data_IF_311911166142
#
_entry.id   IF_311911166142
#
_cell.length_a   1.000
_cell.length_b   1.000
_cell.length_c   1.000
_cell.angle_alpha   90.00
_cell.angle_beta   90.00
_cell.angle_gamma   90.00
#
_symmetry.space_group_name_H-M   'P 1'
#
loop_
_entity.id
_entity.type
_entity.pdbx_description
1 polymer ?
#
# COMPACT_ATOMS: atom_id res chain seq x y z
N UNK A 1 1.11 -12.79 -15.05
CA UNK A 1 2.18 -11.71 -15.32
C UNK A 1 3.54 -12.31 -14.62
N UNK A 2 4.69 -13.08 -15.08
CA UNK A 2 5.85 -13.05 -14.69
C UNK A 2 6.76 -11.85 -14.28
N UNK A 3 7.00 -11.78 -13.06
CA UNK A 3 7.91 -11.06 -12.41
C UNK A 3 9.20 -11.40 -12.53
N UNK A 4 10.75 -10.74 -13.56
CA UNK A 4 11.65 -11.24 -13.33
C UNK A 4 12.28 -12.19 -14.48
N UNK A 5 13.45 -12.43 -14.94
CA UNK A 5 14.06 -13.38 -15.24
C UNK A 5 13.99 -14.83 -14.70
N UNK A 6 14.55 -14.77 -13.34
CA UNK A 6 14.42 -15.66 -12.23
C UNK A 6 13.14 -15.93 -11.85
N UNK A 7 11.78 -15.67 -12.32
CA UNK A 7 10.56 -16.46 -12.33
C UNK A 7 10.22 -15.89 -10.54
N UNK A 8 10.45 -15.17 -10.40
CA UNK A 8 10.21 -14.62 -8.70
C UNK A 8 9.18 -15.13 -8.08
N UNK A 9 7.98 -14.20 -8.75
CA UNK A 9 6.82 -14.88 -8.75
C UNK A 9 5.37 -14.33 -9.81
N UNK A 10 4.49 -15.05 -9.77
CA UNK A 10 3.01 -14.34 -10.87
C UNK A 10 2.67 -13.66 -10.19
N UNK A 11 1.49 -13.17 -11.11
CA UNK A 11 0.61 -11.98 -10.64
C UNK A 11 -0.32 -12.48 -11.39
N UNK A 12 -1.55 -13.19 -11.18
CA UNK A 12 -2.47 -14.03 -11.70
C UNK A 12 -3.60 -13.29 -11.82
N UNK A 13 -4.61 -12.87 -12.52
CA UNK A 13 -5.82 -11.68 -12.29
C UNK A 13 -6.72 -12.84 -12.57
N UNK A 14 -7.76 -12.71 -12.11
CA UNK A 14 -9.07 -12.77 -12.45
C UNK A 14 -10.32 -12.13 -12.85
N UNK A 15 -11.46 -12.17 -13.42
CA UNK A 15 -12.42 -10.92 -13.72
C UNK A 15 -13.68 -11.74 -13.82
N UNK A 16 -14.74 -10.59 -13.63
CA UNK A 16 -16.00 -11.42 -13.82
C UNK A 16 -16.23 -11.12 -15.10
N UNK A 17 -17.59 -11.75 -15.46
CA UNK A 17 -18.17 -11.48 -16.88
C UNK A 17 -18.34 -10.23 -17.36
N UNK A 18 -18.56 -9.27 -16.07
CA UNK A 18 -18.54 -7.28 -16.33
C UNK A 18 -17.66 -6.83 -16.72
N UNK A 19 -16.34 -7.75 -16.72
CA UNK A 19 -14.87 -7.21 -16.83
C UNK A 19 -14.76 -6.26 -15.38
N UNK A 20 -15.21 -6.50 -14.33
CA UNK A 20 -14.80 -5.99 -13.48
C UNK A 20 -13.55 -7.33 -12.46
N UNK A 21 -12.63 -6.53 -11.83
CA UNK A 21 -11.41 -7.13 -11.61
C UNK A 21 -12.32 -7.94 -9.86
N UNK A 22 -11.58 -9.42 -9.90
CA UNK A 22 -11.79 -9.96 -9.04
C UNK A 22 -11.25 -10.84 -8.03
N UNK A 23 -9.75 -10.51 -8.52
CA UNK A 23 -8.96 -10.86 -7.64
C UNK A 23 -7.91 -11.00 -8.25
N UNK A 24 -6.45 -10.79 -7.39
CA UNK A 24 -5.04 -11.59 -7.87
C UNK A 24 -4.53 -12.36 -6.71
N UNK A 25 -3.71 -13.59 -7.35
CA UNK A 25 -3.80 -14.92 -7.20
C UNK A 25 -4.66 -15.52 -6.17
N UNK A 26 -4.04 -16.29 -5.37
CA UNK A 26 -5.39 -16.55 -3.98
C UNK A 26 -5.34 -16.26 -2.85
N UNK A 27 -6.02 -15.90 -2.65
CA UNK A 27 -6.54 -14.99 -1.48
C UNK A 27 -6.19 -15.93 0.36
N UNK A 28 -5.29 -16.60 0.19
CA UNK A 28 -4.62 -16.87 0.96
C UNK A 28 -3.05 -17.40 1.01
N UNK A 29 -2.31 -16.95 0.06
CA UNK A 29 -1.28 -17.58 -0.26
C UNK A 29 -0.84 -19.27 -0.65
N UNK A 30 -1.92 -19.55 -0.57
CA UNK A 30 -1.80 -21.82 -0.80
C UNK A 30 -1.76 -21.88 -2.14
N UNK A 31 -0.50 -22.20 -2.60
CA UNK A 31 0.22 -22.51 -4.01
C UNK A 31 -0.55 -23.70 -4.55
N UNK A 32 -1.73 -24.32 -3.86
CA UNK A 32 -2.69 -25.54 -4.17
C UNK A 32 -3.82 -25.02 -5.16
N UNK A 33 -4.01 -23.72 -4.67
CA UNK A 33 -5.38 -23.12 -4.96
C UNK A 33 -4.71 -21.71 -5.94
N UNK A 34 -3.87 -21.03 -6.05
CA UNK A 34 -3.01 -20.80 -6.75
C UNK A 34 -3.50 -20.67 -8.58
N UNK A 35 -3.57 -19.84 -8.76
CA UNK A 35 -4.62 -19.54 -10.62
C UNK A 35 -3.48 -19.84 -11.81
N UNK A 36 -2.07 -19.34 -11.08
CA UNK A 36 -0.85 -19.94 -12.63
C UNK A 36 -0.55 -21.15 -12.02
N UNK A 37 -0.94 -21.88 -11.05
CA UNK A 37 -0.22 -23.24 -10.46
C UNK A 37 1.51 -22.93 -10.27
N UNK A 38 1.87 -21.61 -8.92
CA UNK A 38 3.42 -21.25 -9.30
C UNK A 38 3.19 -21.47 -7.03
N UNK A 39 4.80 -22.50 -7.85
CA UNK A 39 5.36 -23.16 -6.44
C UNK A 39 4.60 -24.70 -6.45
N UNK A 40 3.67 -25.17 -7.49
CA UNK A 40 3.19 -26.09 -7.28
C UNK A 40 4.18 -26.75 -7.23
N UNK A 41 3.87 -28.26 -6.36
CA UNK A 41 4.42 -29.30 -6.24
C UNK A 41 4.94 -29.97 -7.25
N UNK A 42 4.19 -30.04 -8.49
CA UNK A 42 4.36 -31.03 -9.64
C UNK A 42 4.05 -30.02 -10.40
N UNK A 43 4.59 -30.01 -12.10
CA UNK A 43 4.22 -29.58 -13.28
C UNK A 43 5.53 -28.46 -13.41
N UNK A 44 5.34 -27.13 -14.25
CA UNK A 44 6.50 -26.66 -15.15
C UNK A 44 6.55 -25.64 -13.76
N UNK A 45 5.86 -25.02 -13.31
CA UNK A 45 6.02 -23.98 -12.66
C UNK A 45 6.68 -24.13 -11.28
N UNK A 46 6.95 -25.46 -10.49
CA UNK A 46 7.16 -25.93 -9.27
C UNK A 46 8.39 -24.75 -8.94
N UNK A 47 9.66 -24.61 -9.48
CA UNK A 47 10.25 -23.59 -9.11
C UNK A 47 10.19 -22.10 -9.30
N UNK A 48 8.87 -21.77 -9.21
CA UNK A 48 8.68 -20.21 -9.74
C UNK A 48 7.87 -19.96 -8.24
N UNK A 49 8.78 -18.89 -7.98
CA UNK A 49 8.18 -18.56 -6.39
C UNK A 49 6.80 -18.33 -6.33
N UNK A 50 6.58 -19.07 -4.86
CA UNK A 50 5.34 -18.56 -4.44
C UNK A 50 4.94 -16.92 -4.31
N UNK A 51 3.64 -17.13 -4.12
CA UNK A 51 2.93 -15.63 -3.67
C UNK A 51 3.25 -14.88 -2.62
N UNK A 52 4.07 -13.63 -2.64
CA UNK A 52 3.92 -13.04 -1.50
C UNK A 52 2.48 -12.06 -1.14
N UNK A 53 1.65 -12.07 -2.14
CA UNK A 53 0.94 -11.63 -2.21
C UNK A 53 -0.82 -11.94 -2.82
N UNK A 54 -1.56 -11.52 -2.52
CA UNK A 54 -2.82 -11.98 -2.91
C UNK A 54 -3.84 -11.30 -2.68
N UNK A 55 -5.42 -11.32 -3.57
CA UNK A 55 -6.30 -10.59 -2.53
C UNK A 55 -7.92 -10.82 -3.70
N UNK A 56 -9.06 -10.50 -3.14
CA UNK A 56 -10.14 -11.12 -3.79
C UNK A 56 -11.05 -9.91 -3.34
N UNK A 57 -11.85 -9.42 -4.32
CA UNK A 57 -12.82 -8.21 -4.19
C UNK A 57 -14.30 -9.26 -4.20
N UNK A 58 -15.13 -8.61 -3.67
CA UNK A 58 -16.38 -8.69 -3.44
C UNK A 58 -17.36 -7.98 -4.03
N UNK A 59 -18.23 -8.28 -4.87
CA UNK A 59 -19.18 -7.29 -5.30
C UNK A 59 -20.65 -7.69 -4.64
N UNK A 60 -21.20 -8.75 -5.30
CA UNK A 60 -22.18 -9.67 -4.85
C UNK A 60 -22.30 -11.24 -4.37
N UNK A 61 -23.25 -11.66 -3.99
CA UNK A 61 -23.28 -13.17 -3.88
C UNK A 61 -22.99 -13.77 -5.14
N UNK A 62 -22.42 -15.24 -5.92
CA UNK A 62 -22.48 -15.09 -6.65
C UNK A 62 -22.13 -14.40 -8.01
N UNK A 63 -21.42 -12.82 -7.91
CA UNK A 63 -19.90 -12.43 -8.75
C UNK A 63 -19.28 -13.20 -9.26
N UNK A 64 -18.94 -14.02 -9.03
CA UNK A 64 -18.05 -14.90 -9.70
C UNK A 64 -17.74 -16.65 -9.73
N UNK A 65 -18.11 -17.43 -10.52
CA UNK A 65 -18.41 -18.75 -11.02
C UNK A 65 -16.87 -19.08 -11.44
N UNK A 66 -16.16 -19.77 -10.77
CA UNK A 66 -14.91 -20.54 -11.61
C UNK A 66 -15.14 -21.42 -12.61
N UNK A 67 -14.70 -21.24 -13.85
CA UNK A 67 -14.23 -22.08 -14.86
C UNK A 67 -13.45 -23.24 -14.43
N UNK A 68 -14.18 -24.84 -14.37
CA UNK A 68 -13.56 -25.90 -14.44
C UNK A 68 -13.79 -26.61 -12.93
N UNK A 69 -13.52 -27.81 -12.84
CA UNK A 69 -13.19 -28.44 -11.41
C UNK A 69 -12.12 -28.32 -10.25
N UNK A 70 -11.45 -27.35 -10.53
CA UNK A 70 -9.99 -27.11 -9.91
C UNK A 70 -10.47 -26.52 -8.79
N UNK A 71 -9.08 -26.49 -8.04
CA UNK A 71 -9.85 -26.22 -6.19
C UNK A 71 -10.12 -24.37 -6.52
N UNK A 72 -10.97 -23.97 -5.87
CA UNK A 72 -11.07 -22.62 -5.38
C UNK A 72 -10.24 -21.82 -5.13
N UNK A 73 -9.59 -20.16 -6.07
CA UNK A 73 -8.72 -19.56 -5.21
C UNK A 73 -9.58 -18.48 -4.63
N UNK A 74 -10.76 -18.39 -4.40
CA UNK A 74 -11.48 -17.49 -3.31
C UNK A 74 -12.03 -18.70 -2.07
N UNK A 75 -11.46 -18.31 -1.11
CA UNK A 75 -12.21 -19.00 0.11
C UNK A 75 -13.66 -18.85 0.20
N UNK A 76 -13.77 -20.26 1.16
CA UNK A 76 -15.57 -20.47 1.11
C UNK A 76 -16.04 -19.14 2.19
N UNK A 77 -17.25 -18.77 1.71
CA UNK A 77 -17.58 -17.79 2.66
C UNK A 77 -18.31 -18.78 3.80
N UNK A 78 -18.68 -17.80 4.78
CA UNK A 78 -19.25 -17.73 6.13
C UNK A 78 -21.08 -18.28 5.17
N UNK A 79 -21.61 -18.65 5.93
CA UNK A 79 -22.71 -19.33 5.67
C UNK A 79 -23.95 -19.32 7.14
N UNK A 80 -23.04 -19.09 7.72
CA UNK A 80 -24.62 -18.20 9.09
C UNK A 80 -23.58 -17.31 10.46
N UNK A 81 -24.20 -16.34 10.63
CA UNK A 81 -24.32 -15.12 11.48
C UNK A 81 -23.96 -14.02 11.29
N UNK A 82 -23.02 -13.13 11.92
CA UNK A 82 -22.73 -12.24 11.38
C UNK A 82 -21.02 -12.26 10.95
N UNK A 83 -20.69 -13.18 9.68
CA UNK A 83 -19.55 -13.44 9.48
C UNK A 83 -19.17 -12.54 8.12
N UNK A 84 -18.00 -12.82 7.62
CA UNK A 84 -17.20 -11.92 6.93
C UNK A 84 -17.95 -11.42 5.79
N UNK A 85 -18.69 -11.78 5.13
CA UNK A 85 -19.90 -11.82 3.78
C UNK A 85 -21.11 -11.45 4.09
N UNK A 86 -21.47 -11.15 5.53
CA UNK A 86 -23.14 -11.45 5.88
C UNK A 86 -23.09 -10.17 6.12
N UNK A 87 -22.29 -9.45 7.04
CA UNK A 87 -22.14 -8.03 7.63
C UNK A 87 -22.61 -6.82 6.70
N UNK A 88 -22.18 -7.49 4.89
CA UNK A 88 -22.25 -6.15 3.92
C UNK A 88 -23.68 -6.14 3.01
N UNK A 89 -23.93 -5.58 2.40
CA UNK A 89 -24.92 -5.88 1.07
C UNK A 89 -24.52 -6.16 0.08
N UNK A 90 -25.25 -6.76 -0.90
CA UNK A 90 -24.78 -6.86 -2.32
C UNK A 90 -25.16 -5.65 -3.09
N UNK A 91 -23.91 -5.53 -3.70
CA UNK A 91 -23.65 -4.18 -4.50
C UNK A 91 -23.40 -4.80 -6.00
N UNK A 92 -24.88 -4.14 -7.07
CA UNK A 92 -24.67 -4.66 -8.10
C UNK A 92 -24.40 -3.54 -9.17
N UNK A 93 -23.85 -2.48 -8.72
CA UNK A 93 -23.26 -1.11 -9.23
C UNK A 93 -21.97 -1.16 -9.38
N UNK A 94 -20.99 -2.13 -9.16
CA UNK A 94 -19.36 -2.25 -9.23
C UNK A 94 -18.81 -1.48 -7.99
N UNK A 95 -19.64 -1.40 -6.66
CA UNK A 95 -18.87 -1.04 -5.64
C UNK A 95 -18.07 -2.12 -5.18
N UNK A 96 -17.10 -2.15 -4.29
CA UNK A 96 -16.47 -3.29 -3.23
C UNK A 96 -16.95 -3.21 -2.40
N UNK A 97 -18.07 -4.33 -1.87
CA UNK A 97 -18.53 -5.09 -0.85
C UNK A 97 -17.84 -5.30 0.21
N UNK A 98 -16.62 -5.84 0.25
CA UNK A 98 -15.73 -6.39 0.48
C UNK A 98 -14.53 -7.09 0.21
N UNK A 99 -13.21 -6.88 0.56
CA UNK A 99 -11.48 -7.32 0.19
C UNK A 99 -11.35 -8.38 0.95
N UNK A 100 -10.94 -9.49 0.84
CA UNK A 100 -9.93 -10.31 1.41
C UNK A 100 -8.06 -10.21 0.92
N UNK A 101 -7.57 -10.16 2.05
CA UNK A 101 -5.89 -9.26 1.74
C UNK A 101 -4.88 -10.69 2.61
N UNK A 102 -4.40 -11.35 1.53
CA UNK A 102 -2.97 -12.52 1.92
C UNK A 102 -1.39 -11.90 1.41
N UNK A 103 -1.05 -11.61 2.81
CA UNK A 103 0.36 -10.69 2.28
C UNK A 103 1.49 -11.80 2.98
N UNK A 104 2.87 -12.07 2.67
CA UNK A 104 3.64 -12.46 2.99
C UNK A 104 4.85 -11.16 3.39
N UNK A 105 5.20 -11.39 4.70
CA UNK A 105 5.82 -10.46 5.16
C UNK A 105 7.62 -10.48 5.19
N UNK A 106 8.16 -9.37 5.68
CA UNK A 106 9.90 -9.78 5.61
C UNK A 106 11.17 -10.51 6.05
N UNK A 107 9.81 -11.18 7.03
CA UNK A 107 10.72 -12.66 7.72
C UNK A 107 9.75 -14.29 6.68
N UNK A 108 9.64 -13.62 5.18
CA UNK A 108 9.14 -14.69 4.26
C UNK A 108 8.31 -15.63 5.03
N UNK A 109 7.13 -15.14 6.16
CA UNK A 109 6.38 -15.67 7.20
C UNK A 109 4.90 -15.21 6.45
N UNK A 110 3.93 -15.81 6.05
CA UNK A 110 2.67 -15.61 6.12
C UNK A 110 2.05 -15.33 6.81
N UNK A 111 1.07 -14.32 6.78
CA UNK A 111 0.27 -13.28 7.48
C UNK A 111 -0.76 -13.84 7.92
N UNK A 112 -1.77 -13.99 8.62
CA UNK A 112 -3.02 -13.73 8.72
C UNK A 112 -3.60 -13.47 7.61
N UNK A 113 -5.09 -13.69 7.02
CA UNK A 113 -5.57 -12.92 6.05
C UNK A 113 -6.54 -12.19 6.89
N UNK A 114 -6.63 -11.25 5.97
CA UNK A 114 -7.45 -10.05 6.51
C UNK A 114 -9.05 -10.06 5.23
N UNK A 115 -9.70 -9.76 5.69
CA UNK A 115 -11.15 -9.66 5.38
C UNK A 115 -11.73 -8.28 5.94
N UNK A 116 -11.31 -7.24 5.01
CA UNK A 116 -12.09 -5.78 5.38
C UNK A 116 -13.61 -5.71 4.36
N UNK A 117 -14.38 -5.13 5.18
CA UNK A 117 -16.33 -5.46 4.76
C UNK A 117 -16.31 -4.01 5.12
N UNK A 118 -16.99 -3.49 3.46
CA UNK A 118 -17.45 -2.21 3.56
C UNK A 118 -18.79 -1.99 3.91
N UNK A 119 -19.34 -0.77 3.95
CA UNK A 119 -20.48 -0.15 4.07
C UNK A 119 -20.50 1.08 3.73
N UNK A 120 -21.53 1.18 2.76
CA UNK A 120 -21.76 2.67 1.99
C UNK A 120 -23.35 3.16 2.90
N UNK A 121 -23.28 4.61 2.64
CA UNK A 121 -24.80 5.54 2.75
C UNK A 121 -25.60 5.34 1.16
N UNK A 122 -26.54 6.43 0.78
CA UNK A 122 -27.33 6.16 0.03
C UNK A 122 -26.18 6.61 -1.26
N UNK A 123 -25.43 7.29 -1.22
CA UNK A 123 -24.67 8.31 -1.81
C UNK A 123 -23.88 7.30 -2.37
N UNK A 124 -23.79 6.15 -1.95
CA UNK A 124 -21.82 5.21 -2.04
C UNK A 124 -20.90 5.97 -1.80
N UNK A 125 -21.38 7.34 -0.41
CA UNK A 125 -19.84 7.54 0.25
C UNK A 125 -19.51 6.12 1.17
N UNK A 126 -19.03 6.00 1.71
CA UNK A 126 -17.80 5.18 2.57
C UNK A 126 -18.56 5.44 3.89
N UNK A 127 -19.01 4.19 4.73
CA UNK A 127 -19.88 5.06 6.08
C UNK A 127 -18.71 4.05 7.20
N UNK A 128 -18.29 2.70 6.48
CA UNK A 128 -17.53 2.12 7.41
C UNK A 128 -16.37 1.05 6.98
N UNK A 129 -15.99 0.08 7.70
CA UNK A 129 -14.53 -0.94 7.35
C UNK A 129 -15.04 -1.62 8.68
N UNK A 130 -15.40 -3.14 8.09
CA UNK A 130 -15.67 -4.13 9.59
C UNK A 130 -14.33 -4.85 8.97
N UNK A 131 -13.68 -5.46 9.92
CA UNK A 131 -12.52 -6.22 9.80
C UNK A 131 -12.66 -7.87 10.57
N UNK A 132 -12.13 -8.34 9.63
CA UNK A 132 -12.06 -10.03 9.49
C UNK A 132 -10.95 -10.87 9.85
N UNK A 133 -9.94 -11.45 10.75
CA UNK A 133 -8.99 -12.09 10.50
C UNK A 133 -8.58 -13.89 10.83
N UNK A 134 -8.03 -14.30 9.65
CA UNK A 134 -8.09 -15.53 9.73
C UNK A 134 -6.72 -15.88 9.85
N UNK A 135 -6.55 -16.61 11.04
CA UNK A 135 -5.29 -17.71 10.98
C UNK A 135 -4.87 -18.39 10.44
N UNK A 136 -3.55 -19.01 9.55
CA UNK A 136 -3.45 -20.21 9.12
C UNK A 136 -4.56 -20.36 7.80
N UNK A 137 -5.12 -19.48 6.77
CA UNK A 137 -5.71 -19.84 5.86
C UNK A 137 -5.00 -20.66 4.99
N UNK A 138 -3.89 -20.27 4.73
CA UNK A 138 -2.75 -20.73 3.74
C UNK A 138 -2.96 -22.10 4.22
N UNK A 139 -2.98 -22.77 5.03
CA UNK A 139 -2.94 -24.38 5.36
C UNK A 139 -4.10 -24.94 4.70
N UNK A 140 -3.91 -26.37 4.68
CA UNK A 140 -4.95 -27.53 3.76
C UNK A 140 -6.12 -27.38 4.79
N UNK A 141 -7.12 -27.57 4.31
CA UNK A 141 -8.48 -27.60 4.70
C UNK A 141 -8.83 -26.50 5.71
N UNK A 142 -8.23 -25.25 6.07
CA UNK A 142 -8.56 -23.97 6.73
C UNK A 142 -9.01 -23.23 5.53
N UNK A 143 -9.08 -23.11 4.63
CA UNK A 143 -9.37 -22.02 3.23
C UNK A 143 -10.93 -21.69 3.00
N UNK A 144 -11.23 -21.07 4.58
CA UNK A 144 -12.59 -20.80 4.77
C UNK A 144 -13.10 -19.23 5.40
N UNK A 145 -13.61 -18.62 5.64
CA UNK A 145 -14.44 -17.35 6.47
C UNK A 145 -15.44 -18.03 7.35
N UNK A 146 -15.98 -19.36 7.44
CA UNK A 146 -16.52 -19.92 8.14
C UNK A 146 -15.87 -19.77 9.94
N UNK A 147 -17.44 -19.44 10.58
CA UNK A 147 -17.15 -19.67 12.00
C UNK A 147 -15.85 -18.32 12.01
N UNK A 148 -16.55 -17.22 12.02
CA UNK A 148 -15.02 -16.06 12.33
C UNK A 148 -16.05 -14.99 12.77
N UNK A 149 -15.84 -14.28 13.61
CA UNK A 149 -16.66 -13.12 14.41
C UNK A 149 -15.90 -11.78 13.78
N UNK A 150 -16.22 -10.56 13.84
CA UNK A 150 -15.48 -9.34 13.34
C UNK A 150 -14.34 -9.27 14.73
N UNK A 151 -13.55 -8.74 13.84
CA UNK A 151 -11.98 -8.43 14.64
C UNK A 151 -12.35 -6.85 15.53
N UNK A 152 -12.05 -6.61 16.51
CA UNK A 152 -12.08 -5.12 16.83
C UNK A 152 -11.07 -4.18 16.43
N UNK A 153 -9.83 -4.86 15.71
CA UNK A 153 -8.59 -4.55 15.05
C UNK A 153 -9.09 -3.87 13.79
N UNK A 154 -8.16 -3.00 13.36
CA UNK A 154 -8.28 -2.06 12.42
C UNK A 154 -10.19 -1.65 11.60
N UNK A 155 -10.74 -1.60 12.22
CA UNK A 155 -12.73 -1.13 11.85
C UNK A 155 -12.20 0.10 11.80
N UNK A 156 -12.90 0.93 11.21
CA UNK A 156 -13.22 2.02 11.16
C UNK A 156 -14.86 2.19 10.88
N UNK A 157 -15.20 4.07 11.48
CA UNK A 157 -16.23 4.13 10.89
C UNK A 157 -16.48 5.77 10.61
N UNK A 158 -17.54 6.14 9.65
CA UNK A 158 -17.53 7.62 8.93
C UNK A 158 -18.81 7.94 9.17
N UNK A 159 -18.61 9.62 9.62
CA UNK A 159 -19.66 10.20 8.68
C UNK A 159 -19.77 11.55 8.04
N UNK A 160 -20.51 12.04 7.47
CA UNK A 160 -20.36 13.11 7.05
C UNK A 160 -21.57 13.95 6.80
N UNK A 161 -21.57 15.28 6.18
CA UNK A 161 -22.35 16.28 6.22
C UNK A 161 -23.17 16.22 4.61
N UNK A 162 -23.98 16.88 4.78
CA UNK A 162 -24.47 17.60 3.03
C UNK A 162 -23.78 17.16 1.56
N UNK A 163 -22.54 18.08 2.08
CA UNK A 163 -21.74 18.26 1.11
C UNK A 163 -20.79 17.51 0.52
N UNK A 164 -20.28 16.19 2.19
CA UNK A 164 -19.26 15.31 1.85
C UNK A 164 -18.40 15.63 2.66
N UNK A 165 -18.65 16.70 3.62
CA UNK A 165 -17.10 16.93 4.47
C UNK A 165 -17.03 15.87 5.42
N UNK A 166 -16.33 15.25 5.88
CA UNK A 166 -16.08 13.87 6.91
C UNK A 166 -16.41 14.79 8.27
N UNK A 167 -17.82 14.25 8.98
CA UNK A 167 -17.71 15.12 10.72
C UNK A 167 -16.93 14.31 11.28
N UNK A 168 -17.13 12.60 11.33
CA UNK A 168 -16.29 11.87 11.93
C UNK A 168 -15.77 10.70 11.76
N UNK A 169 -14.40 10.50 12.08
CA UNK A 169 -13.84 9.23 12.23
C UNK A 169 -13.24 8.54 13.46
N UNK A 170 -14.23 6.76 13.43
CA UNK A 170 -13.69 5.81 14.52
C UNK A 170 -12.50 5.52 13.68
N UNK A 171 -11.49 5.10 14.48
CA UNK A 171 -10.82 4.00 14.00
C UNK A 171 -10.18 3.52 14.78
N UNK A 172 -9.66 2.07 14.76
CA UNK A 172 -9.20 0.79 15.52
C UNK A 172 -7.98 0.28 14.90
N UNK A 173 -6.62 0.94 15.41
CA UNK A 173 -5.30 0.06 15.31
C UNK A 173 -5.05 -1.21 15.69
N UNK A 174 -3.64 -2.08 16.23
CA UNK A 174 -3.79 -3.30 17.02
C UNK A 174 -2.19 -3.07 17.84
N UNK A 175 -3.36 -1.86 18.76
CA UNK A 175 -2.05 -1.97 20.15
C UNK A 175 -2.01 -2.90 21.16
N UNK A 176 -1.08 -3.21 21.86
CA UNK A 176 -1.10 -5.00 22.39
C UNK A 176 -1.73 -4.12 23.92
N UNK A 177 -1.99 -3.03 24.53
CA UNK A 177 -2.14 -2.59 26.00
C UNK A 177 -3.49 -2.65 26.49
N UNK A 178 -4.63 -3.03 25.77
CA UNK A 178 -5.80 -3.62 25.89
C UNK A 178 -7.28 -2.60 24.89
N UNK A 179 -6.95 -1.94 24.64
CA UNK A 179 -8.29 -1.02 23.85
C UNK A 179 -7.23 -0.97 22.47
N UNK A 180 -8.26 -1.36 21.56
CA UNK A 180 -7.91 -0.97 19.76
C UNK A 180 -8.08 0.21 19.46
N UNK A 181 -8.72 1.14 20.15
CA UNK A 181 -9.69 2.63 19.86
C UNK A 181 -7.77 3.23 19.68
N UNK A 182 -7.99 3.64 18.06
CA UNK A 182 -7.04 4.51 17.43
C UNK A 182 -7.35 5.98 17.90
N UNK A 183 -8.20 6.24 17.05
CA UNK A 183 -8.86 7.85 16.83
C UNK A 183 -10.53 7.70 16.98
N UNK A 184 -11.31 8.80 17.57
CA UNK A 184 -12.44 9.22 18.04
C UNK A 184 -12.45 10.40 17.46
N UNK A 185 -12.50 10.59 16.11
CA UNK A 185 -12.10 12.56 15.28
C UNK A 185 -13.49 12.33 15.54
N UNK A 186 -13.82 13.94 16.06
CA UNK A 186 -14.29 15.09 15.31
C UNK A 186 -14.05 16.17 14.66
N UNK A 187 -14.45 16.30 13.34
CA UNK A 187 -13.83 17.50 12.06
C UNK A 187 -14.62 18.41 12.49
N UNK A 188 -13.66 19.45 12.94
CA UNK A 188 -14.45 21.15 13.08
C UNK A 188 -13.72 21.93 11.73
N UNK A 189 -15.00 22.58 10.73
CA UNK A 189 -14.97 23.39 10.02
C UNK A 189 -15.14 24.88 10.16
N UNK A 190 -14.35 25.40 9.61
CA UNK A 190 -14.50 27.26 9.36
C UNK A 190 -16.30 27.21 9.23
N UNK A 191 -17.25 28.01 9.49
CA UNK A 191 -18.48 28.63 9.48
C UNK A 191 -18.74 29.02 8.07
N UNK A 192 -19.77 28.61 7.31
CA UNK A 192 -20.20 28.86 6.15
C UNK A 192 -19.07 28.39 4.98
N UNK A 193 -18.27 27.72 5.06
CA UNK A 193 -16.91 26.83 4.44
C UNK A 193 -17.08 25.63 4.39
N UNK A 194 -15.97 25.27 3.48
CA UNK A 194 -15.82 23.45 3.40
C UNK A 194 -14.32 23.19 3.94
N UNK A 195 -13.27 24.39 4.98
CA UNK A 195 -12.28 24.61 4.74
C UNK A 195 -12.10 23.95 6.53
N UNK A 196 -11.56 22.78 6.69
CA UNK A 196 -10.89 21.68 8.07
C UNK A 196 -10.28 23.19 8.77
N UNK A 197 -10.79 23.10 10.03
CA UNK A 197 -10.50 24.46 11.27
C UNK A 197 -9.22 23.60 12.30
N UNK A 198 -9.92 22.73 12.55
CA UNK A 198 -9.20 21.34 13.62
C UNK A 198 -9.89 20.11 13.53
N UNK A 199 -9.02 19.16 14.32
CA UNK A 199 -9.58 17.89 14.63
C UNK A 199 -9.59 17.70 16.02
N UNK A 200 -10.50 17.04 16.56
CA UNK A 200 -10.55 17.06 17.94
C UNK A 200 -10.87 15.73 18.63
N UNK A 201 -9.88 14.84 19.07
CA UNK A 201 -9.89 13.50 19.23
C UNK A 201 -10.35 13.07 20.78
N UNK A 202 -11.14 12.06 21.00
CA UNK A 202 -11.55 12.23 22.36
C UNK A 202 -10.65 10.38 23.31
N UNK A 203 -9.59 9.90 21.98
CA UNK A 203 -8.82 9.01 22.58
C UNK A 203 -7.69 9.46 22.92
N UNK A 204 -6.94 9.13 24.10
CA UNK A 204 -5.77 9.50 24.76
C UNK A 204 -4.41 9.78 23.84
N UNK A 205 -3.54 11.08 23.61
CA UNK A 205 -2.40 10.92 23.09
C UNK A 205 -0.87 9.50 23.67
N UNK A 206 -1.37 9.02 24.10
CA UNK A 206 -0.71 8.01 24.99
C UNK A 206 -0.93 6.60 23.83
N UNK A 207 -2.01 6.40 23.70
CA UNK A 207 -2.71 5.51 23.09
C UNK A 207 -1.62 4.89 21.74
N UNK A 208 -1.17 6.09 20.98
CA UNK A 208 -0.29 5.78 19.81
C UNK A 208 -0.18 6.92 19.29
N UNK A 209 1.44 6.68 19.02
CA UNK A 209 2.34 7.49 19.21
C UNK A 209 2.49 8.06 17.86
N UNK A 210 2.26 8.08 16.59
CA UNK A 210 2.15 8.25 15.17
C UNK A 210 0.79 8.27 14.55
N UNK A 211 -0.12 9.37 15.40
CA UNK A 211 -1.82 9.27 14.64
C UNK A 211 -1.99 10.59 15.11
N UNK A 212 -2.98 10.99 14.95
CA UNK A 212 -3.59 12.58 14.56
C UNK A 212 -4.30 12.53 16.58
N UNK A 213 -3.74 13.78 17.10
CA UNK A 213 -3.80 13.68 18.91
C UNK A 213 -5.05 14.84 18.79
N UNK A 214 -5.97 15.18 19.63
CA UNK A 214 -6.54 16.44 20.26
C UNK A 214 -6.12 17.28 19.53
N UNK A 215 -6.57 18.39 18.76
CA UNK A 215 -6.20 19.79 18.64
C UNK A 215 -6.99 20.79 19.02
N UNK A 216 -5.99 22.08 19.67
CA UNK A 216 -6.98 23.44 20.18
C UNK A 216 -6.95 24.85 19.25
N UNK A 217 -7.67 25.33 19.38
CA UNK A 217 -7.95 26.55 18.28
C UNK A 217 -8.14 26.57 17.29
N UNK A 218 -7.59 26.91 16.42
CA UNK A 218 -7.45 26.68 14.99
C UNK A 218 -6.00 26.44 13.81
N UNK A 219 -5.91 25.15 14.28
CA UNK A 219 -4.78 24.29 13.92
C UNK A 219 -4.61 24.52 12.20
N UNK A 220 -5.33 24.84 11.58
CA UNK A 220 -5.31 24.56 9.99
C UNK A 220 -5.83 26.09 9.80
N UNK A 221 -4.37 26.81 8.87
CA UNK A 221 -5.16 28.46 8.25
C UNK A 221 -4.90 28.12 6.48
N UNK A 222 -5.65 29.25 6.09
CA UNK A 222 -5.64 29.28 4.55
C UNK A 222 -5.27 30.31 4.18
N UNK A 223 -4.85 30.76 2.57
CA UNK A 223 -5.26 31.91 2.01
C UNK A 223 -6.43 32.31 1.48
N UNK A 224 -6.61 33.88 0.89
CA UNK A 224 -7.17 34.06 0.50
C UNK A 224 -8.54 33.08 -0.60
N UNK A 225 -7.85 32.13 -1.29
CA UNK A 225 -8.41 31.30 -1.75
C UNK A 225 -8.31 29.88 -1.82
N UNK A 226 -7.96 29.48 -0.63
CA UNK A 226 -8.20 28.46 0.30
C UNK A 226 -7.40 27.40 0.13
N UNK A 227 -5.97 27.92 -0.29
CA UNK A 227 -4.96 26.99 0.29
C UNK A 227 -4.55 26.63 1.61
N UNK A 228 -3.64 25.48 2.03
CA UNK A 228 -3.60 25.30 3.16
C UNK A 228 -2.59 26.19 3.14
N UNK A 229 -2.03 26.85 4.05
CA UNK A 229 -0.39 27.50 4.39
C UNK A 229 0.01 27.48 5.86
N UNK A 230 -0.75 26.81 6.87
CA UNK A 230 -0.12 26.79 8.04
C UNK A 230 -1.07 25.12 8.89
N UNK A 231 -0.17 24.61 9.83
CA UNK A 231 -1.02 23.38 10.36
C UNK A 231 -0.10 23.50 11.40
N UNK A 232 -0.53 24.06 12.55
CA UNK A 232 0.32 23.55 13.99
C UNK A 232 0.87 22.98 14.69
N UNK A 233 -0.11 21.79 14.70
CA UNK A 233 -0.01 20.45 15.38
C UNK A 233 0.89 19.56 14.37
N UNK A 234 1.43 19.79 13.32
CA UNK A 234 1.47 18.88 12.50
C UNK A 234 2.83 20.16 12.18
N UNK A 235 3.30 21.01 12.74
CA UNK A 235 4.42 21.47 13.00
C UNK A 235 5.43 22.19 11.66
N UNK A 236 4.25 23.10 10.74
CA UNK A 236 4.19 23.80 9.18
C UNK A 236 3.58 25.21 9.91
N UNK A 237 4.74 25.94 9.45
CA UNK A 237 4.72 27.48 10.10
C UNK A 237 4.42 28.03 8.78
N UNK A 238 4.39 27.97 7.83
CA UNK A 238 4.15 28.16 6.40
C UNK A 238 4.23 27.18 4.73
N UNK A 239 3.31 27.50 4.55
CA UNK A 239 3.05 26.55 3.01
C UNK A 239 3.20 27.52 1.64
N UNK A 240 3.62 27.86 0.80
CA UNK A 240 4.36 28.76 0.07
C UNK A 240 3.69 28.20 -1.21
N UNK A 241 2.92 28.49 -2.12
CA UNK A 241 2.36 28.79 -3.51
C UNK A 241 2.47 29.18 -4.39
N UNK A 242 2.43 28.40 -5.85
CA UNK A 242 2.99 29.16 -6.87
C UNK A 242 1.79 29.39 -7.55
N UNK A 243 1.27 30.49 -8.63
CA UNK A 243 0.15 30.40 -9.37
C UNK A 243 -0.54 29.48 -10.15
N UNK A 244 0.27 28.21 -10.29
CA UNK A 244 -0.73 27.04 -10.63
C UNK A 244 -0.83 26.16 -9.38
N UNK A 245 -0.94 26.25 -8.67
CA UNK A 245 -1.56 25.98 -7.27
C UNK A 245 -0.41 24.74 -6.74
N UNK A 246 0.46 24.70 -7.18
CA UNK A 246 1.31 24.03 -6.40
C UNK A 246 2.73 24.38 -5.57
N UNK A 247 2.94 23.22 -4.36
CA UNK A 247 3.51 24.08 -2.74
C UNK A 247 4.82 24.38 -3.56
N UNK A 248 5.61 25.51 -3.33
CA UNK A 248 7.19 25.48 -3.45
C UNK A 248 7.92 25.37 -2.22
N UNK A 249 7.27 25.91 -1.00
CA UNK A 249 8.54 25.95 0.29
C UNK A 249 7.39 25.82 1.09
N UNK A 250 7.86 24.72 2.27
CA UNK A 250 7.23 24.09 3.68
C UNK A 250 8.47 24.58 4.55
N UNK A 251 8.01 25.30 5.74
CA UNK A 251 8.52 25.85 6.51
C UNK A 251 8.24 24.98 7.35
N UNK A 252 9.47 23.97 8.50
CA UNK A 252 9.01 22.90 9.40
C UNK A 252 9.71 23.69 10.25
N UNK A 253 8.73 24.04 11.31
CA UNK A 253 9.11 24.74 12.99
C UNK A 253 10.42 24.14 13.53
N UNK A 254 10.06 22.68 13.70
CA UNK A 254 11.15 22.53 14.38
C UNK A 254 12.11 21.06 13.14
N UNK A 255 11.81 20.85 11.86
CA UNK A 255 12.41 19.90 11.21
C UNK A 255 12.83 19.99 9.91
N UNK A 256 12.85 19.75 9.13
CA UNK A 256 13.52 20.29 7.98
C UNK A 256 12.51 20.48 6.96
N UNK A 257 13.48 21.81 6.68
CA UNK A 257 12.60 22.49 5.23
C UNK A 257 12.47 22.26 4.23
N UNK A 258 11.31 21.81 3.21
CA UNK A 258 10.90 21.44 1.80
C UNK A 258 11.14 22.58 0.75
N UNK A 259 11.66 22.14 -0.48
CA UNK A 259 11.87 23.42 -1.43
C UNK A 259 11.61 22.27 -2.34
N UNK A 260 10.61 22.44 -3.68
CA UNK A 260 10.06 21.99 -4.60
C UNK A 260 10.12 23.07 -6.19
N UNK A 261 10.59 22.33 -7.39
CA UNK A 261 10.51 22.95 -8.22
C UNK A 261 9.94 22.13 -9.11
N UNK A 262 8.98 22.53 -10.56
CA UNK A 262 8.30 22.21 -11.29
C UNK A 262 8.64 22.73 -12.76
N UNK A 263 7.78 21.58 -13.95
CA UNK A 263 8.58 22.58 -14.70
C UNK A 263 6.98 22.92 -15.71
N UNK A 264 7.38 23.46 -16.91
CA UNK A 264 6.18 24.39 -16.94
C UNK A 264 5.07 22.97 -17.47
N UNK A 265 5.05 21.88 -17.60
CA UNK A 265 3.40 21.07 -17.58
C UNK A 265 3.22 20.64 -15.98
N UNK A 266 3.72 21.56 -15.10
CA UNK A 266 3.55 21.42 -13.68
C UNK A 266 4.15 19.76 -12.87
N UNK A 267 4.79 19.03 -13.75
CA UNK A 267 5.38 18.04 -13.12
C UNK A 267 6.80 18.55 -12.28
N UNK A 268 6.49 17.90 -10.83
CA UNK A 268 7.88 18.18 -9.74
C UNK A 268 9.17 17.26 -10.70
N UNK A 269 10.40 18.35 -10.36
CA UNK A 269 11.47 18.24 -11.10
C UNK A 269 12.10 18.14 -9.91
N UNK A 270 12.50 18.75 -8.64
CA UNK A 270 13.55 19.10 -7.94
C UNK A 270 12.29 18.68 -6.61
N UNK A 271 13.08 18.05 -5.75
CA UNK A 271 12.58 18.31 -4.29
C UNK A 271 13.79 18.39 -3.54
N UNK A 272 14.18 19.56 -2.49
CA UNK A 272 15.16 19.74 -1.75
C UNK A 272 14.94 19.80 -0.13
N UNK A 273 15.53 18.97 0.68
CA UNK A 273 15.24 19.06 2.03
C UNK A 273 16.72 19.34 2.83
N UNK A 274 16.13 20.48 3.95
CA UNK A 274 17.33 21.00 4.56
C UNK A 274 17.06 21.00 5.88
N UNK A 275 18.16 20.46 6.77
CA UNK A 275 18.21 20.25 7.88
C UNK A 275 18.87 21.60 8.83
N UNK A 276 19.08 21.91 8.02
CA UNK A 276 20.21 23.20 8.66
C UNK A 276 21.52 22.90 8.64
N UNK A 277 21.91 21.84 8.33
CA UNK A 277 23.79 21.33 8.36
C UNK A 277 23.84 20.70 6.67
N UNK A 278 22.84 19.59 5.98
CA UNK A 278 22.70 19.25 4.64
C UNK A 278 21.30 19.62 3.95
N UNK A 279 21.77 19.68 2.68
CA UNK A 279 20.58 20.04 2.02
C UNK A 279 21.13 18.83 0.64
N UNK A 280 19.67 17.29 0.83
CA UNK A 280 19.58 16.57 -0.10
C UNK A 280 18.26 17.13 -1.16
N UNK A 281 18.90 17.00 -2.24
CA UNK A 281 18.47 17.47 -3.61
C UNK A 281 18.02 16.03 -4.24
N UNK A 282 16.54 15.95 -4.44
CA UNK A 282 16.30 15.01 -5.75
C UNK A 282 15.91 15.10 -6.44
N UNK A 283 16.53 14.97 -8.00
CA UNK A 283 15.74 15.06 -9.03
C UNK A 283 15.07 14.37 -9.60
N UNK A 284 13.64 14.64 -10.49
CA UNK A 284 12.77 13.84 -10.86
C UNK A 284 13.28 14.13 -12.67
N UNK A 285 14.34 13.15 -13.17
CA UNK A 285 14.04 13.09 -14.44
C UNK A 285 12.92 12.12 -16.00
N UNK A 286 12.33 12.53 -16.58
CA UNK A 286 11.23 11.80 -16.92
C UNK A 286 10.89 12.13 -18.68
N UNK A 287 9.95 10.72 -18.89
CA UNK A 287 9.91 10.83 -20.14
C UNK A 287 8.97 11.72 -20.80
N UNK A 288 8.90 11.79 -21.86
CA UNK A 288 8.07 13.01 -22.87
C UNK A 288 6.32 12.94 -22.16
N UNK A 289 5.97 11.86 -21.49
CA UNK A 289 4.75 11.70 -20.99
C UNK A 289 4.75 11.75 -19.64
N UNK A 290 5.35 11.87 -19.12
CA UNK A 290 5.80 12.82 -17.66
C UNK A 290 5.86 11.45 -16.92
N UNK A 291 6.57 10.67 -17.24
CA UNK A 291 6.93 9.33 -15.52
C UNK A 291 8.44 9.48 -15.79
N UNK A 292 8.26 9.21 -14.41
CA UNK A 292 9.81 8.99 -13.90
C UNK A 292 10.58 7.77 -14.35
N UNK A 293 12.11 8.42 -14.87
CA UNK A 293 12.63 7.33 -15.53
C UNK A 293 13.58 7.31 -14.63
N UNK A 294 14.05 8.17 -14.25
CA UNK A 294 14.73 8.05 -13.53
C UNK A 294 15.20 9.26 -11.61
N UNK A 295 16.05 9.02 -11.03
CA UNK A 295 15.74 10.10 -9.87
C UNK A 295 17.72 9.95 -9.57
N UNK A 296 18.27 11.27 -9.30
CA UNK A 296 19.49 11.61 -9.07
C UNK A 296 19.27 12.44 -7.35
N UNK A 297 20.36 11.72 -6.38
CA UNK A 297 20.36 12.28 -5.50
C UNK A 297 21.80 13.68 -5.84
N UNK A 298 21.36 14.86 -5.05
CA UNK A 298 22.81 15.77 -4.57
C UNK A 298 22.56 16.10 -3.04
N UNK A 299 23.66 16.01 -2.87
CA UNK A 299 24.27 15.88 -1.50
C UNK A 299 25.46 17.05 -1.11
N UNK A 300 24.58 18.44 -0.70
CA UNK A 300 25.82 19.27 -0.40
C UNK A 300 25.54 19.81 1.31
N UNK A 301 26.88 19.85 1.75
CA UNK A 301 26.62 19.95 3.27
C UNK A 301 27.60 21.39 2.93
N UNK A 302 27.87 22.09 2.11
CA UNK A 302 28.93 23.34 1.75
C UNK A 302 30.45 22.76 1.90
N UNK A 303 30.43 21.14 2.29
CA UNK A 303 31.95 21.40 2.02
C UNK A 303 32.56 20.40 0.86
N UNK A 304 31.66 19.22 0.73
CA UNK A 304 31.38 18.56 -0.62
C UNK A 304 29.82 18.22 -1.35
N UNK A 305 29.86 18.56 -2.13
CA UNK A 305 29.08 18.24 -3.23
C UNK A 305 29.21 17.36 -4.06
N UNK A 306 27.90 16.34 -4.03
CA UNK A 306 27.94 15.23 -4.25
C UNK A 306 26.83 14.48 -5.16
N UNK A 307 27.26 13.94 -6.44
CA UNK A 307 25.65 13.34 -7.28
C UNK A 307 25.48 12.04 -7.38
N UNK A 308 24.53 11.11 -6.78
CA UNK A 308 24.56 10.03 -6.90
C UNK A 308 23.24 9.52 -8.03
N UNK A 309 23.55 8.72 -8.54
CA UNK A 309 21.76 7.93 -9.25
C UNK A 309 21.18 7.19 -8.28
N UNK A 310 19.96 7.58 -7.81
CA UNK A 310 19.36 6.57 -7.40
C UNK A 310 18.35 5.43 -8.19
N UNK A 311 17.09 6.03 -7.84
CA UNK A 311 16.20 5.12 -8.26
C UNK A 311 16.18 4.92 -10.25
N UNK A 312 16.64 3.77 -10.73
CA UNK A 312 15.82 3.53 -12.16
C UNK A 312 14.34 3.21 -12.36
N UNK A 313 13.33 3.57 -13.01
CA UNK A 313 11.91 2.96 -12.80
C UNK A 313 11.75 2.27 -14.14
N UNK A 314 10.72 1.33 -13.55
CA UNK A 314 10.43 -0.12 -14.43
C UNK A 314 9.05 -0.04 -15.02
N UNK A 315 8.63 0.00 -15.98
CA UNK A 315 7.19 0.14 -16.89
C UNK A 315 7.17 -0.64 -17.23
N UNK A 316 5.31 -1.68 -17.44
CA UNK A 316 4.69 -1.31 -18.05
C UNK A 316 3.70 -1.00 -18.67
N UNK A 317 2.21 -1.10 -18.50
CA UNK A 317 1.64 -0.45 -18.81
C UNK A 317 1.09 0.50 -17.67
N UNK A 318 1.71 0.58 -16.38
CA UNK A 318 2.14 1.09 -15.33
C UNK A 318 3.06 0.76 -14.73
N UNK A 319 3.60 1.23 -13.54
CA UNK A 319 5.35 1.32 -12.53
C UNK A 319 5.27 -0.24 -12.42
N UNK A 320 6.15 -0.91 -12.74
CA UNK A 320 6.60 -2.25 -11.85
C UNK A 320 7.38 -2.47 -10.77
N UNK A 321 8.00 -1.31 -10.66
CA UNK A 321 9.25 -1.14 -9.77
C UNK A 321 10.04 -0.51 -10.12
N UNK A 322 11.43 -0.67 -9.46
CA UNK A 322 12.35 0.12 -9.89
C UNK A 322 14.21 -0.49 -9.51
N UNK A 323 14.97 -0.11 -10.29
CA UNK A 323 16.27 -0.95 -9.95
C UNK A 323 16.69 0.77 -8.64
N UNK A 324 17.10 0.01 -7.07
CA UNK A 324 17.73 0.71 -6.46
C UNK A 324 19.19 1.19 -6.27
N UNK A 325 19.85 1.92 -6.88
CA UNK A 325 21.06 2.07 -7.03
C UNK A 325 21.82 3.28 -5.91
N UNK A 326 23.01 3.39 -5.30
CA UNK A 326 23.68 4.84 -5.16
C UNK A 326 24.97 4.58 -5.93
N UNK A 327 24.90 4.84 -7.08
CA UNK A 327 26.31 5.62 -8.28
C UNK A 327 27.06 6.65 -7.85
N UNK A 328 27.61 7.38 -7.31
CA UNK A 328 28.13 8.53 -7.36
C UNK A 328 28.74 8.66 -8.85
N UNK A 329 28.07 10.25 -9.41
CA UNK A 329 28.55 10.14 -10.23
C UNK A 329 29.97 10.87 -10.96
N UNK A 330 30.74 10.97 -9.86
CA UNK A 330 31.87 11.22 -9.99
C UNK A 330 32.93 10.16 -10.05
N UNK A 331 32.39 9.11 -10.20
CA UNK A 331 33.42 7.85 -10.28
C UNK A 331 33.69 7.34 -11.74
N UNK A 332 34.69 7.23 -12.14
CA UNK A 332 35.01 6.43 -13.06
C UNK A 332 34.38 5.07 -13.72
N UNK A 333 33.47 5.38 -14.68
CA UNK A 333 32.74 4.12 -14.92
C UNK A 333 33.66 2.99 -15.49
N UNK A 334 33.66 2.03 -15.11
CA UNK A 334 35.20 0.70 -14.97
C UNK A 334 34.64 0.47 -16.87
N UNK A 335 36.31 0.44 -17.53
CA UNK A 335 35.78 0.58 -19.30
C UNK A 335 35.78 -1.04 -19.42
N UNK A 336 36.06 -1.96 -18.52
CA UNK A 336 36.48 -3.57 -18.83
C UNK A 336 35.06 -4.00 -19.42
N UNK A 337 34.72 -4.61 -20.36
CA UNK A 337 33.54 -5.28 -20.83
C UNK A 337 32.98 -6.93 -19.83
N UNK A 338 33.48 -6.26 -18.99
CA UNK A 338 31.99 -7.07 -17.90
C UNK A 338 31.32 -6.65 -17.64
N UNK A 339 29.36 -6.70 -17.49
CA UNK A 339 28.52 -6.69 -16.76
C UNK A 339 28.06 -7.47 -15.76
N UNK A 340 28.26 -7.14 -14.35
CA UNK A 340 27.82 -8.00 -12.93
C UNK A 340 26.21 -6.89 -12.75
N UNK A 341 25.45 -8.26 -12.29
CA UNK A 341 24.10 -8.12 -12.10
C UNK A 341 24.16 -8.55 -10.91
N UNK A 342 24.11 -7.34 -9.98
CA UNK A 342 23.61 -8.06 -7.91
C UNK A 342 22.40 -7.94 -7.80
N UNK A 343 22.06 -8.94 -7.58
CA UNK A 343 20.82 -9.13 -6.95
C UNK A 343 20.33 -8.60 -5.46
N UNK A 344 18.64 -8.62 -5.75
CA UNK A 344 18.36 -7.36 -4.31
C UNK A 344 18.45 -6.37 -4.30
N UNK A 345 18.84 -5.75 -5.91
CA UNK A 345 18.72 -3.81 -6.05
C UNK A 345 17.56 -4.11 -6.96
N UNK A 346 16.72 -4.62 -7.81
CA UNK A 346 15.89 -4.63 -8.68
C UNK A 346 14.75 -5.16 -7.06
N UNK A 347 13.50 -3.39 -7.12
CA UNK A 347 12.79 -4.00 -6.11
C UNK A 347 11.55 -3.88 -7.25
N UNK A 348 10.16 -4.56 -7.05
CA UNK A 348 9.18 -4.71 -7.61
C UNK A 348 7.68 -4.54 -6.80
N UNK A 349 6.82 -4.18 -6.97
CA UNK A 349 5.94 -3.31 -6.23
C UNK A 349 4.49 -3.72 -6.56
N UNK A 350 3.87 -4.88 -5.66
CA UNK A 350 2.55 -5.59 -5.64
C UNK A 350 1.48 -4.59 -4.98
N UNK A 351 0.66 -4.37 -5.70
CA UNK A 351 -0.11 -3.03 -5.67
C UNK A 351 -1.81 -3.67 -5.88
N UNK A 352 -2.58 -2.87 -4.74
CA UNK A 352 -3.73 -3.57 -4.61
C UNK A 352 -4.34 -2.88 -5.99
N UNK A 353 -5.76 -2.78 -6.58
CA UNK A 353 -6.89 -2.32 -7.21
C UNK A 353 -7.23 -0.71 -7.13
N UNK A 354 -6.60 -0.30 -6.10
CA UNK A 354 -6.27 1.35 -6.22
C UNK A 354 -4.97 1.86 -6.18
N UNK A 355 -4.05 0.89 -6.64
CA UNK A 355 -2.40 1.10 -6.88
C UNK A 355 -1.87 1.21 -5.03
N UNK A 356 -2.03 0.95 -4.16
CA UNK A 356 -1.45 1.09 -3.24
C UNK A 356 -0.95 -0.16 -3.32
N UNK A 357 0.90 -0.02 -3.08
CA UNK A 357 1.65 -1.05 -2.70
C UNK A 357 1.59 -1.84 -1.55
N UNK A 358 1.16 -3.15 -1.90
CA UNK A 358 0.75 -3.76 -0.86
C UNK A 358 1.99 -4.72 -0.49
N UNK A 359 2.78 -5.25 -1.40
CA UNK A 359 4.57 -5.98 -0.60
C UNK A 359 4.97 -5.04 -1.87
N UNK A 360 6.61 -5.39 -1.29
CA UNK A 360 7.48 -5.03 -2.24
C UNK A 360 8.73 -6.07 -2.23
N UNK A 361 9.28 -6.80 -3.55
CA UNK A 361 9.95 -7.91 -3.66
C UNK A 361 10.88 -7.49 -4.55
N UNK A 362 12.39 -8.42 -3.94
CA UNK A 362 13.13 -8.10 -4.73
C UNK A 362 13.55 -8.71 -5.92
N UNK A 363 14.56 -8.79 -6.75
CA UNK A 363 14.74 -9.90 -7.78
C UNK A 363 15.60 -11.07 -7.15
N UNK A 364 15.53 -11.32 -5.54
CA UNK A 364 16.18 -12.42 -5.26
C UNK A 364 15.42 -13.27 -5.89
N UNK A 365 15.80 -14.54 -5.31
CA UNK A 365 15.00 -16.05 -5.48
C UNK A 365 15.12 -17.20 -4.20
N UNK A 366 14.54 -17.03 -3.29
CA UNK A 366 14.71 -17.99 -2.71
C UNK A 366 14.82 -19.33 -2.80
N UNK A 367 15.42 -20.15 -3.19
CA UNK A 367 15.50 -21.62 -3.07
C UNK A 367 15.57 -22.45 -1.60
N UNK A 368 13.91 -23.01 -1.75
CA UNK A 368 13.84 -23.87 -0.70
C UNK A 368 14.36 -25.50 -1.14
N UNK A 369 15.36 -26.05 0.14
CA UNK A 369 15.53 -27.52 0.00
C UNK A 369 14.85 -28.05 0.63
N UNK A 370 14.27 -29.47 -0.01
CA UNK A 370 13.66 -30.69 0.58
C UNK A 370 14.05 -30.92 1.65
N UNK A 371 13.66 -32.07 3.03
CA UNK A 371 13.96 -32.58 4.07
C UNK A 371 14.06 -34.01 3.66
N UNK A 372 14.78 -34.83 4.11
CA UNK A 372 14.54 -36.38 4.29
C UNK A 372 15.48 -36.96 3.26
N UNK A 373 14.31 -37.56 2.37
CA UNK A 373 14.84 -38.45 1.13
C UNK A 373 14.73 -36.94 -0.11
N UNK A 374 14.81 -35.89 -0.12
CA UNK A 374 14.95 -34.52 -0.84
C UNK A 374 15.95 -33.85 -0.37
N UNK A 375 17.11 -34.19 0.70
CA UNK A 375 18.37 -33.06 1.34
C UNK A 375 19.06 -33.26 0.22
N UNK A 376 19.37 -31.92 -0.12
CA UNK A 376 20.39 -31.70 -1.28
C UNK A 376 19.73 -31.11 -2.72
N UNK A 377 18.05 -31.44 -3.06
CA UNK A 377 17.49 -31.15 -4.00
C UNK A 377 16.95 -29.79 -3.52
N UNK A 378 16.58 -28.65 -4.68
CA UNK A 378 15.49 -27.81 -4.15
C UNK A 378 14.04 -28.49 -4.67
N UNK A 379 13.04 -27.45 -3.93
CA UNK A 379 12.13 -28.52 -3.90
C UNK A 379 10.90 -27.27 -4.27
N UNK A 380 11.05 -26.18 -3.70
CA UNK A 380 10.19 -24.68 -4.18
C UNK A 380 11.01 -23.96 -3.86
N UNK A 381 10.56 -22.61 -4.69
CA UNK A 381 11.29 -21.44 -4.36
C UNK A 381 10.00 -20.37 -3.60
N UNK A 382 10.60 -19.09 -3.16
CA UNK A 382 9.96 -17.87 -2.40
C UNK A 382 10.40 -16.83 -3.22
N UNK A 383 9.50 -15.54 -2.94
CA UNK A 383 10.48 -14.33 -3.27
C UNK A 383 10.95 -13.64 -2.25
N UNK A 384 11.85 -12.71 -2.27
CA UNK A 384 12.43 -12.07 -1.27
C UNK A 384 11.19 -11.02 -0.86
N UNK A 385 10.81 -11.14 0.17
CA UNK A 385 9.89 -9.81 0.87
C UNK A 385 10.82 -8.67 1.02
N UNK A 386 10.85 -7.57 0.90
CA UNK A 386 11.19 -6.07 1.48
C UNK A 386 10.48 -5.62 2.53
N UNK A 387 8.61 -5.30 2.02
CA UNK A 387 8.07 -4.93 2.68
C UNK A 387 6.82 -5.48 2.70
N UNK A 388 5.60 -5.66 3.39
CA UNK A 388 4.37 -5.50 3.47
C UNK A 388 3.65 -5.04 4.45
N UNK A 389 2.15 -4.40 3.29
CA UNK A 389 1.49 -3.30 4.39
C UNK A 389 -0.12 -3.85 3.81
N UNK A 390 -1.45 -3.47 4.54
CA UNK A 390 -2.07 -2.86 4.36
C UNK A 390 -3.03 -1.71 4.82
N UNK A 391 -4.23 -1.09 4.08
CA UNK A 391 -4.12 0.06 3.82
C UNK A 391 -6.11 0.48 4.37
N UNK A 392 -5.76 1.30 5.70
CA UNK A 392 -7.67 1.93 6.45
C UNK A 392 -8.18 2.52 4.59
N UNK A 393 -9.18 2.50 4.64
CA UNK A 393 -10.16 3.27 3.74
C UNK A 393 -9.08 5.13 3.88
N UNK A 394 -9.15 5.60 2.90
CA UNK A 394 -8.25 6.90 2.25
C UNK A 394 -6.93 6.81 3.09
N UNK A 395 -6.40 5.95 2.31
CA UNK A 395 -4.87 5.17 2.37
C UNK A 395 -4.20 5.62 3.65
N UNK A 396 -4.38 5.42 4.85
CA UNK A 396 -3.53 5.35 6.16
C UNK A 396 -3.33 3.89 5.88
N UNK A 397 -1.85 4.00 6.42
CA UNK A 397 -1.53 2.64 6.26
C UNK A 397 -1.87 1.74 7.90
N UNK A 398 -1.90 0.18 7.81
CA UNK A 398 -2.24 -0.54 8.95
C UNK A 398 -1.68 -0.96 9.24
#
# INVERSE_FOLDING_TARGET
MELDDLLIQGADYAYTIHGWLKGVNSGALNTSRDMGGDAKSTGIRKLMGTDAFGFILHYYDGDYTQIGSGNSFIPTASTSGTGYNLVTENLYNGNIRAMTTALMRETHAKVDVVGAAYTYDQLNRLTGRKTFIKSNMHLSGNFTWSAISESPKWSSAYTYDGNGNLLTLERAGDNATSSYDMDDLTYNYYPNTNQLGRVDDAISSSAYSDDIDDQTGANYSYDEIGNLISDDQGDIDDIQWNVQGKITFIDKGSGPDLTFAYDAMGNRVMKMVDDGTEQVYTYYVRDAQGNIMTTYSRIDNGSTDSIFLGEQHIYGSGRLGYLSTRISMDSVLPTTGYYYRQLGLRRYELSNHLGNVLVVITDRRLLIEGTGGLAGKIVSAEPDVLQANDYYPFGMMM
#
